data_IF_338273686786
#
_entry.id   IF_338273686786
#
_cell.length_a   1.000
_cell.length_b   1.000
_cell.length_c   1.000
_cell.angle_alpha   90.00
_cell.angle_beta   90.00
_cell.angle_gamma   90.00
#
_symmetry.space_group_name_H-M   'P 1'
#
loop_
_entity.id
_entity.type
_entity.pdbx_description
1 polymer ?
#
# COMPACT_ATOMS: atom_id res chain seq x y z
N UNK A 1 7.24 -15.03 -11.86
CA UNK A 1 6.98 -14.05 -10.25
C UNK A 1 5.79 -13.75 -11.75
N UNK A 2 4.57 -13.16 -11.08
CA UNK A 2 3.62 -12.47 -12.05
C UNK A 2 4.09 -11.72 -13.11
N UNK A 3 5.21 -10.76 -12.46
CA UNK A 3 5.58 -9.69 -13.84
C UNK A 3 6.50 -10.75 -15.11
N UNK A 4 6.64 -12.03 -14.86
CA UNK A 4 7.11 -12.49 -16.17
C UNK A 4 6.14 -12.59 -17.34
N UNK A 5 4.82 -12.92 -17.08
CA UNK A 5 3.56 -13.59 -17.22
C UNK A 5 3.31 -12.04 -18.14
N UNK A 6 3.42 -11.08 -17.55
CA UNK A 6 2.27 -9.54 -18.03
C UNK A 6 3.56 -8.64 -18.67
N UNK A 7 5.04 -9.09 -18.64
CA UNK A 7 6.04 -8.18 -18.94
C UNK A 7 5.86 -8.77 -20.76
N UNK A 8 6.53 -7.16 -21.37
CA UNK A 8 6.76 -7.39 -22.75
C UNK A 8 8.53 -7.33 -22.70
N UNK A 9 9.05 -7.22 -21.99
CA UNK A 9 10.31 -7.53 -21.53
C UNK A 9 10.93 -5.89 -20.85
N UNK A 10 10.19 -5.38 -20.82
CA UNK A 10 10.55 -4.16 -20.09
C UNK A 10 10.48 -3.93 -18.94
N UNK A 11 9.55 -4.29 -18.02
CA UNK A 11 9.95 -4.38 -16.63
C UNK A 11 10.83 -5.12 -16.00
N UNK A 12 10.71 -3.75 -14.81
CA UNK A 12 11.77 -4.40 -13.83
C UNK A 12 11.57 -5.61 -12.91
N UNK A 13 12.52 -6.60 -12.37
CA UNK A 13 12.79 -7.46 -12.11
C UNK A 13 13.14 -7.52 -10.36
N UNK A 14 12.06 -7.60 -9.37
CA UNK A 14 12.54 -6.52 -8.18
C UNK A 14 13.37 -8.37 -7.78
N UNK A 15 14.73 -7.76 -7.00
CA UNK A 15 15.87 -8.75 -6.11
C UNK A 15 14.84 -9.92 -4.61
N UNK A 16 15.36 -10.38 -4.61
CA UNK A 16 14.78 -11.41 -3.68
C UNK A 16 14.65 -10.61 -1.95
N UNK A 17 15.44 -9.66 -1.96
CA UNK A 17 15.63 -8.99 -0.64
C UNK A 17 14.99 -7.68 -0.81
N UNK A 18 14.78 -7.31 -2.25
CA UNK A 18 13.57 -6.34 -2.46
C UNK A 18 12.37 -6.56 -1.97
N UNK A 19 11.66 -8.00 -2.69
CA UNK A 19 10.70 -8.27 -2.45
C UNK A 19 9.94 -9.30 -1.26
N UNK A 20 11.30 -9.38 -0.24
CA UNK A 20 10.92 -9.73 1.28
C UNK A 20 11.06 -8.38 2.28
N UNK A 21 11.46 -7.14 1.53
CA UNK A 21 11.36 -5.78 1.85
C UNK A 21 10.03 -5.69 2.02
N UNK A 22 9.48 -5.41 0.40
CA UNK A 22 7.68 -5.22 0.53
C UNK A 22 7.12 -5.88 0.99
N UNK A 23 7.17 -7.43 0.87
CA UNK A 23 6.27 -8.03 1.68
C UNK A 23 6.09 -8.14 3.42
N UNK A 24 7.20 -7.38 4.08
CA UNK A 24 7.07 -7.25 5.47
C UNK A 24 6.53 -5.51 5.75
N UNK A 25 6.41 -4.66 4.71
CA UNK A 25 5.66 -3.64 4.82
C UNK A 25 4.76 -4.02 4.76
N UNK A 26 4.02 -4.66 3.47
CA UNK A 26 2.88 -5.16 3.20
C UNK A 26 2.14 -5.71 4.62
N UNK A 27 2.68 -6.76 5.07
CA UNK A 27 2.10 -7.31 6.16
C UNK A 27 2.13 -6.15 7.37
N UNK A 28 3.04 -5.42 7.55
CA UNK A 28 3.16 -4.28 8.78
C UNK A 28 1.44 -3.71 8.15
N UNK A 29 1.91 -2.83 6.89
CA UNK A 29 0.56 -2.20 6.70
C UNK A 29 -0.98 -2.74 7.12
N UNK A 30 -1.03 -3.88 6.18
CA UNK A 30 -2.63 -4.54 6.64
C UNK A 30 -3.05 -4.91 7.98
N UNK A 31 -2.01 -5.00 8.61
CA UNK A 31 -1.96 -5.41 10.30
C UNK A 31 -2.34 -3.84 10.62
N UNK A 32 -1.43 -2.73 10.59
CA UNK A 32 -1.84 -1.46 11.04
C UNK A 32 -3.34 -1.14 10.26
N UNK A 33 -3.72 -1.33 9.64
CA UNK A 33 -5.16 -1.28 8.80
C UNK A 33 -6.41 -2.35 8.86
N UNK A 34 -5.98 -2.79 10.05
CA UNK A 34 -6.34 -3.98 10.01
C UNK A 34 -7.25 -3.91 11.68
N UNK A 35 -6.59 -3.20 12.32
CA UNK A 35 -6.70 -2.22 13.75
C UNK A 35 -7.32 -0.92 13.64
N UNK A 36 -6.74 -0.14 13.08
CA UNK A 36 -6.74 1.31 12.83
C UNK A 36 -7.78 1.96 11.70
N UNK A 37 -8.40 2.76 11.94
CA UNK A 37 -9.72 3.43 10.77
C UNK A 37 -8.04 4.41 10.08
N UNK A 38 -8.35 4.30 8.90
CA UNK A 38 -7.91 5.68 7.59
C UNK A 38 -8.41 7.07 8.00
N UNK A 39 -7.48 7.61 8.58
CA UNK A 39 -7.49 8.99 9.52
C UNK A 39 -6.73 9.98 8.96
N UNK A 40 -6.41 11.53 9.14
CA UNK A 40 -5.72 12.36 8.77
C UNK A 40 -4.24 12.12 9.30
N UNK A 41 -4.22 10.88 10.49
CA UNK A 41 -2.93 10.97 11.17
C UNK A 41 -2.16 9.20 10.66
N UNK A 42 -2.74 9.17 9.68
CA UNK A 42 -2.97 7.34 9.20
C UNK A 42 -1.38 7.20 8.57
N UNK A 43 -0.58 8.22 8.43
CA UNK A 43 0.78 8.12 7.96
C UNK A 43 1.53 8.12 9.19
N UNK A 44 1.38 8.74 10.49
CA UNK A 44 1.72 9.02 11.72
C UNK A 44 1.63 7.15 12.19
N UNK A 45 0.48 7.02 12.00
CA UNK A 45 0.21 5.29 12.87
C UNK A 45 0.93 4.73 12.05
N UNK A 46 0.80 4.32 10.75
CA UNK A 46 1.74 3.70 9.87
C UNK A 46 3.35 3.35 10.41
N UNK A 47 4.11 4.59 10.77
CA UNK A 47 5.50 5.01 10.60
C UNK A 47 5.23 4.39 12.29
N UNK A 48 4.36 4.19 13.10
CA UNK A 48 5.12 4.10 15.02
C UNK A 48 4.85 2.72 14.94
N UNK A 49 3.98 1.76 13.90
CA UNK A 49 3.70 0.45 13.45
C UNK A 49 5.50 0.13 12.74
N UNK A 50 5.87 0.97 12.20
CA UNK A 50 7.15 0.51 11.43
C UNK A 50 8.54 0.47 12.48
N UNK A 51 8.35 1.55 13.49
CA UNK A 51 9.38 1.94 14.73
C UNK A 51 8.71 0.54 15.43
N UNK A 52 7.64 -0.38 15.95
CA UNK A 52 8.01 -1.35 16.52
C UNK A 52 8.74 -2.37 15.41
N UNK A 53 8.26 -2.66 14.65
CA UNK A 53 8.85 -3.52 13.81
C UNK A 53 9.51 -3.22 12.64
N UNK A 54 10.87 -3.11 12.77
CA UNK A 54 12.04 -2.36 12.08
C UNK A 54 12.17 -3.40 10.53
N UNK A 55 12.01 -2.70 9.26
CA UNK A 55 11.94 -2.94 8.43
C UNK A 55 13.44 -4.02 8.30
N UNK A 56 13.74 -4.94 7.27
CA UNK A 56 15.06 -5.47 7.25
C UNK A 56 16.19 -4.30 6.18
N UNK A 57 17.18 -4.07 6.35
CA UNK A 57 17.46 -3.23 5.70
C UNK A 57 18.28 -3.76 4.16
N UNK A 58 18.24 -3.07 3.10
CA UNK A 58 19.04 -3.34 1.54
C UNK A 58 19.69 -2.74 1.15
N UNK A 59 20.67 -3.18 0.42
CA UNK A 59 21.88 -2.53 -0.28
C UNK A 59 23.08 -2.74 0.57
N UNK A 60 24.47 -1.72 0.00
CA UNK A 60 25.96 -2.27 0.01
C UNK A 60 25.64 -1.42 1.93
N UNK A 61 26.54 -1.43 2.35
CA UNK A 61 26.92 -1.35 3.94
C UNK A 61 27.17 0.65 4.00
N UNK A 62 27.43 1.28 2.96
CA UNK A 62 27.53 2.48 2.47
C UNK A 62 25.88 3.34 2.70
N UNK A 63 25.44 2.24 1.91
CA UNK A 63 23.66 2.96 1.41
C UNK A 63 22.62 2.26 2.07
N UNK A 64 22.77 1.10 2.65
CA UNK A 64 21.65 0.36 3.26
C UNK A 64 20.40 1.19 3.79
N UNK A 65 20.98 1.93 4.67
CA UNK A 65 20.09 3.16 5.54
C UNK A 65 19.18 4.26 4.56
N UNK A 66 20.35 5.05 3.71
CA UNK A 66 19.60 5.69 3.12
C UNK A 66 18.36 5.15 2.07
N UNK A 67 18.85 3.78 1.35
CA UNK A 67 18.09 3.39 0.27
C UNK A 67 16.90 2.62 1.12
N UNK A 68 16.56 2.38 1.98
CA UNK A 68 16.05 1.45 2.53
C UNK A 68 14.97 2.74 3.06
N UNK A 69 15.50 3.41 4.00
CA UNK A 69 14.56 4.63 3.95
C UNK A 69 13.50 5.17 2.87
N UNK A 70 14.24 5.75 1.96
CA UNK A 70 13.60 6.13 0.62
C UNK A 70 12.46 5.14 0.15
N UNK A 71 12.42 3.43 0.13
CA UNK A 71 11.69 3.11 -0.21
C UNK A 71 10.39 2.70 0.73
N UNK A 72 10.68 2.80 1.59
CA UNK A 72 9.78 2.74 2.77
C UNK A 72 9.04 3.76 2.83
N UNK A 73 9.66 5.02 2.81
CA UNK A 73 9.19 6.41 2.75
C UNK A 73 7.86 6.67 1.23
N UNK A 74 8.64 5.86 0.86
CA UNK A 74 7.81 5.83 -1.13
C UNK A 74 6.71 4.76 -1.10
N UNK A 75 7.11 3.87 -0.22
CA UNK A 75 5.82 2.61 -0.31
C UNK A 75 4.83 3.04 0.61
N UNK A 76 5.20 3.96 1.63
CA UNK A 76 3.95 4.11 2.79
C UNK A 76 3.28 5.14 2.15
N UNK A 77 3.31 6.00 0.94
CA UNK A 77 2.79 7.05 0.36
C UNK A 77 1.93 6.57 -0.34
N UNK A 78 2.58 5.17 -1.25
CA UNK A 78 1.99 4.83 -2.59
C UNK A 78 0.77 3.68 -2.07
N UNK A 79 1.25 3.49 -1.23
CA UNK A 79 0.02 2.51 -1.05
C UNK A 79 -0.99 3.01 0.16
N UNK A 80 -0.70 4.04 0.64
CA UNK A 80 -2.07 4.67 1.20
C UNK A 80 -2.90 5.46 0.38
N UNK A 81 -2.20 6.26 -0.76
CA UNK A 81 -2.86 6.88 -1.25
C UNK A 81 -3.75 5.73 -2.54
N UNK A 82 -3.34 4.52 -2.84
CA UNK A 82 -4.07 3.42 -3.03
C UNK A 82 -5.15 2.87 -2.08
N UNK A 83 -4.92 2.75 -1.01
CA UNK A 83 -5.91 2.95 -0.02
C UNK A 83 -6.65 3.44 -0.09
N UNK A 84 -7.24 4.71 0.07
CA UNK A 84 -7.79 5.60 0.12
C UNK A 84 -8.87 5.60 -1.29
N UNK A 85 -7.91 5.58 -2.45
CA UNK A 85 -8.58 5.88 -3.93
C UNK A 85 -9.11 4.74 -3.76
N UNK A 86 -9.33 2.92 -3.28
CA UNK A 86 -10.23 1.92 -3.12
C UNK A 86 -11.26 2.43 -2.28
N UNK A 87 -11.15 2.79 -1.03
CA UNK A 87 -12.27 3.30 -0.47
C UNK A 87 -13.46 4.32 -1.01
N UNK A 88 -12.49 5.21 -1.65
CA UNK A 88 -13.72 6.17 -2.59
C UNK A 88 -14.38 5.38 -3.46
N UNK A 89 -14.13 4.52 -4.17
CA UNK A 89 -14.14 4.05 -5.57
C UNK A 89 -15.34 3.41 -5.12
N UNK A 90 -15.09 2.37 -3.76
CA UNK A 90 -16.40 1.97 -2.76
C UNK A 90 -17.37 2.72 -3.10
N UNK A 91 -17.20 3.71 -2.11
CA UNK A 91 -18.47 4.58 -1.64
C UNK A 91 -19.26 5.06 -2.69
N UNK A 92 -17.86 5.32 -4.05
CA UNK A 92 -18.94 5.95 -4.96
C UNK A 92 -19.75 4.70 -5.82
N UNK A 93 -19.44 3.90 -5.33
CA UNK A 93 -20.11 2.59 -6.49
C UNK A 93 -21.38 2.44 -5.56
N UNK A 94 -21.40 2.59 -3.95
CA UNK A 94 -22.60 2.02 -3.31
C UNK A 94 -23.36 3.79 -3.63
N UNK A 95 -22.97 4.76 -3.52
CA UNK A 95 -23.87 5.39 -4.00
C UNK A 95 -24.85 5.56 -5.50
N UNK A 96 -24.00 4.99 -6.20
CA UNK A 96 -24.90 4.64 -7.59
C UNK A 96 -26.06 3.53 -7.44
N UNK A 97 -25.30 2.47 -6.89
CA UNK A 97 -26.13 1.88 -6.45
C UNK A 97 -26.98 2.22 -6.08
N UNK A 98 -27.11 2.63 -4.92
CA UNK A 98 -28.49 3.66 -4.20
C UNK A 98 -29.00 4.33 -5.07
N UNK A 99 -28.93 4.93 -5.75
CA UNK A 99 -29.37 6.11 -6.18
C UNK A 99 -30.66 5.19 -7.51
N UNK A 100 -29.84 4.37 -8.22
CA UNK A 100 -30.51 3.32 -9.14
C UNK A 100 -32.03 2.25 -8.77
N UNK A 101 -31.57 2.74 -7.29
CA UNK A 101 -32.32 1.56 -6.27
C UNK A 101 -33.82 2.76 -6.11
N UNK A 102 -33.33 4.32 -6.18
CA UNK A 102 -34.59 5.09 -6.00
C UNK A 102 -35.59 5.24 -7.07
N UNK A 103 -34.74 5.27 -8.36
CA UNK A 103 -35.30 5.29 -9.89
C UNK A 103 -36.42 3.93 -10.21
N UNK A 104 -35.75 2.75 -9.98
CA UNK A 104 -36.89 2.04 -9.57
C UNK A 104 -38.19 1.91 -9.16
N UNK A 105 -37.65 2.98 -8.33
CA UNK A 105 -39.58 3.21 -7.43
C UNK A 105 -39.88 4.24 -7.53
N UNK A 106 -39.34 4.71 -8.65
CA UNK A 106 -40.26 6.12 -9.62
C UNK A 106 -41.12 5.97 -10.77
N UNK A 107 -40.71 5.03 -11.53
CA UNK A 107 -41.38 4.27 -12.51
C UNK A 107 -41.76 3.22 -12.20
#
# INVERSE_FOLDING_TARGET
SLTSHVTMGWLLYPSQALNKLISSLEDTFTHCFSVKQLRKNSLTDLASFLQLRPPALIGCEQHKVYLTNHIVKFYSITRLHFLVKGRNALRESARQAKNHMKMRHVL
#
